data_IF_856901144484
#
_entry.id   IF_856901144484
#
_cell.length_a   1.000
_cell.length_b   1.000
_cell.length_c   1.000
_cell.angle_alpha   90.00
_cell.angle_beta   90.00
_cell.angle_gamma   90.00
#
_symmetry.space_group_name_H-M   'P 1'
#
loop_
_entity.id
_entity.type
_entity.pdbx_description
1 polymer ?
#
# COMPACT_ATOMS: atom_id res chain seq x y z
N UNK A 1 17.06 19.50 47.23
CA UNK A 1 17.94 19.44 48.48
C UNK A 1 19.75 19.81 48.08
N UNK A 2 20.21 20.40 48.89
CA UNK A 2 21.99 20.50 48.85
C UNK A 2 22.45 19.58 48.71
N UNK A 3 23.30 19.40 47.58
CA UNK A 3 24.10 18.53 47.56
C UNK A 3 25.22 18.27 48.49
N UNK A 4 25.40 17.06 49.32
CA UNK A 4 26.43 16.45 49.99
C UNK A 4 27.58 15.66 50.00
N UNK A 5 28.44 16.11 49.37
CA UNK A 5 29.85 15.17 48.99
C UNK A 5 29.86 14.04 49.78
N UNK A 6 30.26 13.89 51.23
CA UNK A 6 30.60 13.39 52.08
C UNK A 6 29.62 12.24 52.12
N UNK A 7 28.40 12.49 52.16
CA UNK A 7 26.74 11.35 52.01
C UNK A 7 26.84 10.80 50.78
N UNK A 8 27.18 11.07 49.60
CA UNK A 8 27.00 10.96 48.16
C UNK A 8 28.49 9.87 48.25
N UNK A 9 29.49 10.32 49.18
CA UNK A 9 30.70 9.55 48.65
C UNK A 9 30.07 8.12 49.62
N UNK A 10 29.62 7.79 50.95
CA UNK A 10 29.35 7.16 51.83
C UNK A 10 28.25 6.16 51.02
N UNK A 11 27.35 6.88 50.84
CA UNK A 11 25.88 5.74 49.78
C UNK A 11 26.08 6.27 48.78
N UNK A 12 26.85 6.25 47.48
CA UNK A 12 27.15 6.72 45.80
C UNK A 12 25.71 5.84 45.14
N UNK A 13 24.49 6.83 44.87
CA UNK A 13 23.75 6.16 44.15
C UNK A 13 23.60 6.95 42.68
N UNK A 14 22.87 5.89 41.44
CA UNK A 14 22.95 5.90 40.47
C UNK A 14 22.26 7.39 39.85
N UNK A 15 20.91 7.34 40.44
CA UNK A 15 19.76 8.48 40.51
C UNK A 15 20.29 10.18 40.82
N UNK A 16 21.33 9.50 42.02
CA UNK A 16 21.96 11.04 42.36
C UNK A 16 22.51 11.32 41.42
N UNK A 17 23.72 10.32 40.52
CA UNK A 17 24.69 10.90 39.87
C UNK A 17 24.25 11.44 38.70
N UNK A 18 23.16 10.90 38.41
CA UNK A 18 22.60 11.56 36.96
C UNK A 18 21.78 12.99 37.45
N UNK A 19 21.66 13.15 38.48
CA UNK A 19 20.40 14.69 38.76
C UNK A 19 21.49 15.53 39.28
N UNK A 20 22.86 15.21 39.35
CA UNK A 20 24.31 16.49 39.81
C UNK A 20 23.92 17.33 38.81
N UNK A 21 24.95 18.57 39.11
CA UNK A 21 25.07 19.67 38.33
C UNK A 21 26.45 19.36 38.03
N UNK A 22 27.27 19.45 36.74
CA UNK A 22 28.30 19.66 36.41
C UNK A 22 29.43 20.09 37.47
N UNK A 23 29.10 21.31 38.34
CA UNK A 23 29.99 21.69 39.30
C UNK A 23 30.06 20.22 40.60
N UNK A 24 29.40 19.89 41.04
CA UNK A 24 29.14 18.91 41.84
C UNK A 24 29.86 17.62 41.12
N UNK A 25 29.59 17.14 39.70
CA UNK A 25 30.30 15.76 39.41
C UNK A 25 31.71 16.26 39.59
N UNK A 26 32.08 17.58 39.00
CA UNK A 26 33.49 17.85 39.19
C UNK A 26 33.85 17.97 40.83
N UNK A 27 33.50 18.16 41.55
CA UNK A 27 33.73 18.04 42.69
C UNK A 27 34.01 16.53 43.49
N UNK A 28 33.08 15.43 43.28
CA UNK A 28 33.20 14.12 43.21
C UNK A 28 34.40 13.77 42.46
N UNK A 29 34.46 14.08 41.34
CA UNK A 29 35.83 13.36 40.24
C UNK A 29 37.03 14.14 41.23
N UNK A 30 37.16 15.02 41.54
CA UNK A 30 38.59 15.56 42.66
C UNK A 30 38.44 15.05 43.85
N UNK A 31 37.88 14.46 44.53
CA UNK A 31 37.30 13.89 45.91
C UNK A 31 38.28 12.65 45.53
N UNK A 32 38.03 12.06 44.56
CA UNK A 32 38.29 10.70 44.00
C UNK A 32 39.39 10.65 42.92
N UNK A 33 40.25 12.21 42.85
CA UNK A 33 41.54 11.96 42.63
C UNK A 33 41.33 11.64 40.27
N UNK A 34 40.18 11.79 40.16
CA UNK A 34 39.93 11.19 38.88
C UNK A 34 40.29 12.66 37.81
N UNK A 35 41.29 12.90 36.90
CA UNK A 35 41.76 13.54 36.01
C UNK A 35 41.17 13.35 34.76
N UNK A 36 40.60 14.93 34.72
CA UNK A 36 39.59 15.26 33.64
C UNK A 36 40.36 16.72 33.17
N UNK A 37 39.55 16.77 31.49
CA UNK A 37 40.41 17.75 31.10
C UNK A 37 39.11 19.04 31.61
N UNK A 38 39.03 20.48 31.62
CA UNK A 38 38.01 21.24 32.02
C UNK A 38 37.39 21.75 30.64
N UNK A 39 37.66 20.96 29.64
CA UNK A 39 36.95 21.37 28.52
C UNK A 39 35.77 20.44 28.52
N UNK A 40 35.91 19.13 29.27
CA UNK A 40 34.95 17.97 29.06
C UNK A 40 33.29 18.52 29.06
N UNK A 41 32.67 18.01 28.44
CA UNK A 41 31.12 18.19 28.55
C UNK A 41 30.23 17.01 29.93
N UNK A 42 29.48 17.85 30.68
CA UNK A 42 29.26 17.20 31.56
C UNK A 42 29.03 15.50 31.71
N UNK A 43 28.46 15.06 30.69
CA UNK A 43 28.60 13.53 30.12
C UNK A 43 29.33 12.53 30.32
N UNK A 44 30.26 13.51 29.85
CA UNK A 44 31.90 12.94 29.60
C UNK A 44 32.91 12.62 30.95
N UNK A 45 32.49 13.94 31.91
CA UNK A 45 32.90 13.73 33.07
C UNK A 45 32.38 12.85 33.81
N UNK A 46 31.07 12.86 33.86
CA UNK A 46 30.11 11.65 34.52
C UNK A 46 29.86 10.19 34.25
N UNK A 47 30.52 10.05 33.02
CA UNK A 47 31.25 8.95 32.48
C UNK A 47 32.41 8.56 33.19
N UNK A 48 33.45 9.19 33.35
CA UNK A 48 34.67 8.62 34.08
C UNK A 48 34.54 8.41 35.45
N UNK A 49 33.11 9.34 36.05
CA UNK A 49 33.26 9.07 37.32
C UNK A 49 32.71 7.65 37.58
N UNK A 50 31.59 7.19 36.70
CA UNK A 50 30.32 6.25 36.62
C UNK A 50 31.71 5.40 36.46
N UNK A 51 32.42 5.29 35.40
CA UNK A 51 33.25 4.00 35.17
C UNK A 51 34.21 3.88 36.73
N UNK A 52 34.60 4.74 37.00
CA UNK A 52 35.81 4.52 38.26
C UNK A 52 35.11 4.19 39.64
N UNK A 53 33.47 4.40 39.73
CA UNK A 53 32.45 3.69 40.88
C UNK A 53 32.35 2.65 40.65
N UNK A 54 32.18 2.29 39.23
CA UNK A 54 32.32 0.52 39.25
C UNK A 54 33.13 0.00 39.17
N UNK A 55 34.74 0.52 39.13
CA UNK A 55 35.56 -0.25 38.98
C UNK A 55 36.06 -0.16 40.13
N UNK A 56 35.59 0.58 40.96
CA UNK A 56 35.97 0.69 42.93
C UNK A 56 35.13 -0.40 43.88
N UNK A 57 34.36 -0.97 42.91
CA UNK A 57 33.51 -1.98 43.21
C UNK A 57 32.06 -1.04 44.11
N UNK A 58 31.70 -0.18 43.83
CA UNK A 58 31.01 0.83 44.66
C UNK A 58 29.68 1.14 44.27
N UNK A 59 29.63 0.62 42.75
CA UNK A 59 28.31 0.86 42.12
C UNK A 59 28.41 -0.68 41.19
N UNK A 60 27.44 -1.63 41.13
CA UNK A 60 27.25 -2.21 40.09
C UNK A 60 27.49 -2.47 38.28
N UNK A 61 28.11 -3.18 37.76
CA UNK A 61 28.48 -2.78 36.32
C UNK A 61 27.04 -2.72 35.48
N UNK A 62 26.04 -3.63 36.09
CA UNK A 62 24.92 -3.37 35.16
C UNK A 62 24.71 -1.39 34.54
N UNK A 63 24.78 -0.45 35.69
CA UNK A 63 24.44 0.58 35.42
C UNK A 63 25.33 1.65 33.90
N UNK A 64 26.29 0.56 33.48
CA UNK A 64 27.47 1.17 32.56
C UNK A 64 26.38 0.78 31.76
N UNK A 65 25.95 -0.33 31.42
CA UNK A 65 25.22 -1.65 30.18
C UNK A 65 23.67 -0.36 29.87
N UNK A 66 23.37 0.15 30.97
CA UNK A 66 21.82 0.97 30.39
C UNK A 66 22.26 2.43 29.94
N UNK A 67 23.54 3.00 30.52
CA UNK A 67 23.82 4.38 29.97
C UNK A 67 24.01 3.94 28.34
N UNK A 68 24.99 3.28 27.86
CA UNK A 68 25.22 2.98 26.54
C UNK A 68 24.42 2.90 25.73
N UNK A 69 23.10 2.47 26.20
CA UNK A 69 21.97 2.42 25.26
C UNK A 69 21.20 3.76 24.67
N UNK A 70 21.67 4.85 25.68
CA UNK A 70 21.12 6.43 25.00
C UNK A 70 21.98 7.18 24.38
N UNK A 71 22.61 7.33 23.10
CA UNK A 71 23.16 7.88 22.30
C UNK A 71 22.10 9.16 21.64
N UNK A 72 22.65 10.11 22.83
CA UNK A 72 22.12 11.54 22.35
C UNK A 72 22.45 12.02 21.36
N UNK A 73 23.34 11.92 20.44
CA UNK A 73 23.75 11.98 19.23
C UNK A 73 23.08 12.28 17.99
N UNK A 74 21.93 10.36 18.14
CA UNK A 74 21.46 10.18 16.54
C UNK A 74 20.09 10.75 16.67
N UNK A 75 19.18 11.63 16.85
CA UNK A 75 18.24 12.25 17.29
C UNK A 75 18.37 13.31 16.03
N UNK A 76 19.30 13.97 15.28
CA UNK A 76 19.17 14.70 14.17
C UNK A 76 19.41 13.91 12.92
N UNK A 77 20.29 12.99 12.88
CA UNK A 77 20.12 11.53 11.91
C UNK A 77 18.66 10.61 11.62
N UNK A 78 18.02 10.49 12.66
CA UNK A 78 16.59 10.06 12.68
C UNK A 78 15.86 10.97 12.00
N UNK A 79 15.57 12.09 13.07
CA UNK A 79 14.64 12.91 12.03
C UNK A 79 15.11 13.44 10.79
N UNK A 80 16.32 13.35 10.24
CA UNK A 80 16.67 13.51 8.88
C UNK A 80 16.10 12.44 7.90
N UNK A 81 16.56 11.20 8.45
CA UNK A 81 16.20 9.67 7.73
C UNK A 81 14.76 9.69 7.55
N UNK A 82 13.77 10.06 9.00
CA UNK A 82 12.73 10.43 8.74
C UNK A 82 11.96 11.32 7.52
N UNK A 83 12.27 12.41 7.41
CA UNK A 83 11.77 13.41 6.28
C UNK A 83 12.52 12.70 4.94
N UNK A 84 13.66 12.26 4.89
CA UNK A 84 13.78 11.33 3.57
C UNK A 84 12.78 10.12 3.34
N UNK A 85 12.51 9.77 3.91
CA UNK A 85 11.35 8.80 4.21
C UNK A 85 10.19 9.01 3.73
N UNK A 86 9.79 10.79 4.18
CA UNK A 86 8.33 11.18 3.89
C UNK A 86 8.04 11.62 2.51
N UNK A 87 9.31 11.98 2.02
CA UNK A 87 9.37 12.64 0.81
C UNK A 87 9.22 11.89 -0.34
N UNK A 88 9.73 10.48 0.17
CA UNK A 88 9.91 8.73 -0.68
C UNK A 88 8.22 8.77 -0.73
N UNK A 89 7.33 8.56 0.42
CA UNK A 89 6.14 8.10 0.21
C UNK A 89 5.32 9.36 -0.63
N UNK A 90 5.63 10.42 -0.43
CA UNK A 90 4.87 11.37 -1.07
C UNK A 90 4.93 11.28 -2.82
N UNK A 91 6.16 11.45 -2.83
CA UNK A 91 6.82 11.52 -4.59
C UNK A 91 5.64 9.86 -5.03
N UNK A 92 5.95 8.73 -4.35
CA UNK A 92 5.00 7.84 -4.96
C UNK A 92 4.17 8.21 -5.25
N UNK A 93 3.39 8.55 -4.27
CA UNK A 93 2.04 8.74 -3.63
C UNK A 93 1.50 9.44 -5.01
N UNK A 94 2.13 10.50 -5.47
CA UNK A 94 1.66 11.49 -6.23
C UNK A 94 1.84 11.09 -8.30
N UNK A 95 2.71 9.98 -8.12
CA UNK A 95 3.37 9.34 -9.17
C UNK A 95 2.04 8.16 -9.48
N UNK A 96 1.66 7.34 -8.54
CA UNK A 96 0.37 6.66 -8.57
C UNK A 96 -0.18 7.18 -8.77
N UNK A 97 -1.02 8.47 -8.44
CA UNK A 97 -2.40 9.49 -8.48
C UNK A 97 -2.46 9.81 -9.74
N UNK A 98 -1.39 10.34 -10.75
CA UNK A 98 -1.12 10.69 -11.78
C UNK A 98 -0.95 9.32 -12.77
N UNK A 99 -0.52 8.22 -12.51
CA UNK A 99 -0.65 7.09 -13.22
C UNK A 99 -2.78 6.74 -13.40
N UNK A 100 -2.72 6.50 -11.97
CA UNK A 100 -4.26 6.68 -12.39
C UNK A 100 -5.26 7.34 -12.57
N UNK A 101 -4.76 8.31 -12.59
CA UNK A 101 -5.74 9.72 -13.79
C UNK A 101 -5.54 9.71 -15.11
N UNK A 102 -4.20 9.11 -15.68
CA UNK A 102 -3.82 8.86 -17.01
C UNK A 102 -4.69 7.48 -17.72
N UNK A 103 -4.97 6.73 -16.40
CA UNK A 103 -5.48 5.26 -16.98
C UNK A 103 -7.38 5.63 -17.00
N UNK A 104 -7.55 6.33 -16.09
CA UNK A 104 -8.59 6.86 -16.21
C UNK A 104 -9.46 7.89 -17.97
N UNK A 105 -8.42 8.97 -17.54
CA UNK A 105 -8.59 9.27 -19.23
C UNK A 105 -8.34 8.58 -20.33
N UNK A 106 -7.66 7.87 -20.52
CA UNK A 106 -7.22 6.98 -21.64
C UNK A 106 -8.63 5.94 -21.54
N UNK A 107 -9.27 5.51 -20.74
CA UNK A 107 -10.03 4.63 -20.74
C UNK A 107 -11.28 5.51 -21.08
N UNK A 108 -11.62 6.60 -20.91
CA UNK A 108 -12.59 7.54 -20.79
C UNK A 108 -12.38 7.81 -22.80
N UNK A 109 -11.97 7.78 -23.14
CA UNK A 109 -11.42 8.02 -24.67
C UNK A 109 -11.08 7.14 -25.45
N UNK A 110 -11.42 5.65 -24.73
CA UNK A 110 -11.60 4.18 -25.34
C UNK A 110 -13.01 3.79 -25.70
N UNK A 111 -13.68 5.16 -24.33
CA UNK A 111 -15.14 4.85 -24.52
C UNK A 111 -15.89 5.23 -25.24
N UNK A 112 -15.46 6.39 -25.65
CA UNK A 112 -16.26 7.42 -26.39
C UNK A 112 -15.55 7.06 -27.48
N UNK A 113 -14.69 6.89 -28.23
CA UNK A 113 -13.86 6.74 -29.42
C UNK A 113 -14.98 4.97 -29.87
N UNK A 114 -15.19 4.11 -28.73
CA UNK A 114 -16.35 2.64 -29.10
C UNK A 114 -17.51 3.38 -29.42
N UNK A 115 -17.84 4.41 -28.23
CA UNK A 115 -19.41 5.68 -28.65
C UNK A 115 -19.72 5.76 -30.19
N UNK A 116 -18.58 6.28 -30.21
CA UNK A 116 -18.50 7.16 -31.72
C UNK A 116 -18.43 5.98 -33.02
N UNK A 117 -17.88 5.00 -32.59
CA UNK A 117 -17.90 3.93 -33.76
C UNK A 117 -19.66 3.33 -33.99
N UNK A 118 -19.58 3.03 -32.63
CA UNK A 118 -21.19 2.15 -32.31
C UNK A 118 -22.03 3.42 -33.21
N UNK A 119 -21.84 4.71 -32.83
CA UNK A 119 -23.14 5.55 -33.17
C UNK A 119 -22.74 5.69 -35.19
N UNK A 120 -21.36 5.59 -35.35
CA UNK A 120 -21.66 5.91 -37.15
C UNK A 120 -21.71 4.09 -37.54
N UNK A 121 -21.79 3.00 -37.07
CA UNK A 121 -22.43 1.69 -37.69
C UNK A 121 -23.95 1.97 -37.19
N UNK A 122 -24.75 2.51 -36.03
CA UNK A 122 -25.66 2.80 -36.45
C UNK A 122 -26.44 3.48 -37.87
N UNK A 123 -25.89 4.81 -37.56
CA UNK A 123 -26.11 5.43 -38.75
C UNK A 123 -25.70 4.94 -39.86
N UNK A 124 -24.85 4.19 -40.26
CA UNK A 124 -24.51 3.11 -41.68
C UNK A 124 -25.70 2.32 -41.80
N UNK A 125 -26.19 1.19 -40.70
CA UNK A 125 -27.31 0.74 -40.96
C UNK A 125 -28.79 1.20 -40.85
N UNK A 126 -29.04 2.45 -40.64
CA UNK A 126 -30.07 3.50 -40.73
C UNK A 126 -30.06 3.65 -42.14
N UNK A 127 -29.19 4.66 -42.68
CA UNK A 127 -28.80 4.52 -44.46
C UNK A 127 -29.01 3.19 -45.01
N UNK A 128 -28.70 2.30 -44.89
CA UNK A 128 -28.91 1.26 -45.51
C UNK A 128 -30.27 0.78 -45.68
N UNK A 129 -31.15 0.86 -44.51
CA UNK A 129 -32.29 0.94 -44.56
C UNK A 129 -33.37 1.43 -45.36
N UNK A 130 -32.80 3.11 -45.06
CA UNK A 130 -33.66 3.87 -45.78
C UNK A 130 -33.19 4.05 -47.20
N UNK A 131 -32.09 3.70 -47.42
CA UNK A 131 -31.82 3.73 -49.00
C UNK A 131 -32.36 1.90 -50.18
N UNK A 132 -33.14 1.42 -49.45
CA UNK A 132 -34.08 -0.05 -49.85
C UNK A 132 -32.71 -0.65 -49.70
N UNK A 133 -31.41 -0.63 -50.31
CA UNK A 133 -30.16 -1.36 -49.96
C UNK A 133 -30.26 -2.60 -48.79
N UNK A 134 -31.20 -3.74 -49.26
CA UNK A 134 -31.07 -5.06 -48.73
C UNK A 134 -29.68 -5.82 -48.64
N UNK A 135 -28.54 -5.89 -47.83
CA UNK A 135 -27.85 -6.98 -48.25
C UNK A 135 -28.48 -7.97 -49.06
N UNK A 136 -28.27 -8.47 -50.02
CA UNK A 136 -28.75 -9.63 -50.55
C UNK A 136 -28.41 -10.72 -49.83
N UNK A 137 -28.58 -10.71 -48.85
CA UNK A 137 -29.30 -11.97 -48.09
C UNK A 137 -30.40 -12.24 -48.85
N UNK A 138 -30.57 -13.33 -49.48
CA UNK A 138 -31.55 -13.64 -50.43
C UNK A 138 -33.12 -14.28 -49.52
N UNK A 139 -33.55 -13.07 -48.78
CA UNK A 139 -35.09 -13.34 -48.43
C UNK A 139 -36.09 -12.73 -49.56
N UNK A 140 -36.09 -13.81 -49.78
CA UNK A 140 -37.13 -13.73 -50.41
C UNK A 140 -38.14 -13.12 -50.61
N UNK A 141 -38.27 -12.02 -51.01
CA UNK A 141 -39.64 -11.27 -50.15
C UNK A 141 -40.99 -11.75 -51.40
N UNK A 142 -40.86 -13.13 -51.50
CA UNK A 142 -41.74 -13.64 -52.14
C UNK A 142 -42.59 -14.59 -50.19
N UNK A 143 -43.70 -13.67 -50.20
CA UNK A 143 -44.56 -13.95 -49.14
C UNK A 143 -44.58 -15.53 -49.16
N UNK A 144 -44.11 -15.55 -47.47
CA UNK A 144 -43.93 -17.09 -47.13
C UNK A 144 -45.06 -18.11 -47.52
N UNK A 145 -45.55 -18.42 -48.67
CA UNK A 145 -46.61 -19.58 -48.75
C UNK A 145 -46.80 -20.57 -47.95
N UNK A 146 -47.34 -20.25 -47.25
CA UNK A 146 -47.76 -21.46 -46.04
C UNK A 146 -48.36 -22.70 -46.71
N UNK A 147 -49.14 -22.38 -48.12
CA UNK A 147 -49.65 -23.62 -48.96
C UNK A 147 -48.72 -24.34 -49.76
N UNK A 148 -47.25 -23.49 -50.00
CA UNK A 148 -46.75 -24.01 -50.80
C UNK A 148 -45.71 -24.99 -50.14
N UNK A 149 -45.48 -24.64 -48.45
CA UNK A 149 -45.19 -25.48 -47.44
C UNK A 149 -45.15 -26.50 -46.63
N UNK A 150 -46.59 -26.42 -46.37
CA UNK A 150 -47.63 -27.56 -45.66
C UNK A 150 -47.52 -29.11 -47.03
N UNK A 151 -47.47 -29.11 -47.87
CA UNK A 151 -47.29 -30.31 -48.92
C UNK A 151 -46.04 -30.86 -48.20
N UNK A 152 -44.77 -30.56 -47.48
CA UNK A 152 -43.88 -30.70 -46.63
C UNK A 152 -44.29 -31.61 -45.43
N UNK A 153 -45.61 -31.10 -44.51
CA UNK A 153 -46.23 -32.21 -43.45
C UNK A 153 -46.81 -33.66 -43.80
N UNK A 154 -46.16 -34.49 -43.84
CA UNK A 154 -47.17 -35.40 -44.04
C UNK A 154 -48.68 -36.05 -43.85
N UNK A 155 -49.27 -36.52 -44.22
CA UNK A 155 -50.75 -36.69 -44.52
C UNK A 155 -50.69 -37.20 -43.20
N UNK A 156 -51.86 -37.03 -42.35
CA UNK A 156 -52.34 -37.63 -40.77
C UNK A 156 -53.14 -38.47 -41.62
N UNK A 157 -52.43 -39.96 -41.31
CA UNK A 157 -53.81 -40.55 -41.30
C UNK A 157 -54.01 -41.59 -39.84
N UNK A 158 -55.30 -41.30 -39.66
CA UNK A 158 -55.93 -42.31 -38.21
C UNK A 158 -55.33 -43.76 -37.76
N UNK A 159 -55.28 -44.24 -39.24
CA UNK A 159 -54.96 -45.25 -39.03
C UNK A 159 -53.61 -46.24 -38.72
N UNK A 160 -52.68 -45.06 -38.23
CA UNK A 160 -51.08 -45.04 -38.34
C UNK A 160 -50.58 -43.68 -37.46
N UNK A 161 -51.09 -43.49 -36.10
CA UNK A 161 -51.02 -42.74 -35.31
C UNK A 161 -49.33 -42.84 -35.15
N UNK A 162 -48.95 -43.85 -34.65
CA UNK A 162 -47.62 -44.36 -34.30
C UNK A 162 -46.18 -43.89 -35.48
N UNK A 163 -46.44 -43.84 -36.94
CA UNK A 163 -45.67 -44.32 -37.68
C UNK A 163 -45.26 -42.30 -37.87
N UNK A 164 -46.60 -41.69 -37.71
CA UNK A 164 -46.94 -39.94 -38.07
C UNK A 164 -45.70 -39.67 -36.95
N UNK A 165 -46.09 -39.88 -35.50
CA UNK A 165 -45.11 -39.31 -33.96
C UNK A 165 -43.68 -39.59 -34.48
N UNK A 166 -43.37 -40.54 -35.08
CA UNK A 166 -41.51 -41.01 -35.12
C UNK A 166 -40.98 -40.26 -36.29
N UNK A 167 -41.80 -39.74 -37.15
CA UNK A 167 -41.22 -39.00 -38.21
C UNK A 167 -40.93 -37.94 -38.27
N UNK A 168 -42.34 -37.20 -37.33
CA UNK A 168 -41.98 -35.81 -36.56
C UNK A 168 -40.79 -35.56 -35.46
N UNK A 169 -40.55 -36.46 -34.85
CA UNK A 169 -39.63 -36.57 -33.81
C UNK A 169 -37.97 -36.01 -34.73
N UNK A 170 -38.40 -36.82 -35.62
CA UNK A 170 -37.22 -36.48 -36.70
C UNK A 170 -36.41 -35.66 -37.15
N UNK A 171 -37.18 -34.47 -37.42
CA UNK A 171 -37.55 -32.78 -38.04
C UNK A 171 -37.21 -31.93 -36.61
N UNK A 172 -37.23 -32.33 -35.87
CA UNK A 172 -37.12 -30.83 -34.76
C UNK A 172 -35.53 -31.30 -33.47
N UNK A 173 -34.75 -32.25 -34.25
CA UNK A 173 -33.55 -32.15 -34.19
C UNK A 173 -32.19 -31.40 -35.39
N UNK A 174 -32.51 -30.54 -35.42
CA UNK A 174 -31.46 -29.91 -36.25
C UNK A 174 -31.55 -28.40 -36.64
#
# INVERSE_FOLDING_TARGET
>A
MPFNLDEFVASPSVEELDTLKKSEIVKVAKHHGIEFQPLMRKDEINRYVLEYLVDESILPSTVLETAITVPTDNTFELQRLEMEMNKEIRLKELEKEEREMQMQREERERREEKAREHELRLKQLELRVIKGSDPKIGVDTGVFDVSKHVKFVPKFQEDNVEKFLTTSKSWVSN
#
